data_IF_960908556802
#
_entry.id   IF_960908556802
#
_cell.length_a   1.000
_cell.length_b   1.000
_cell.length_c   1.000
_cell.angle_alpha   90.00
_cell.angle_beta   90.00
_cell.angle_gamma   90.00
#
_symmetry.space_group_name_H-M   'P 1'
#
loop_
_entity.id
_entity.type
_entity.pdbx_description
1 polymer ?
#
# COMPACT_ATOMS: atom_id res chain seq x y z
N UNK A 1 15.75 15.78 10.64
CA UNK A 1 15.51 14.53 11.26
C UNK A 1 14.86 13.56 10.01
N UNK A 2 15.35 12.87 9.69
CA UNK A 2 14.89 11.50 8.40
C UNK A 2 13.96 10.64 8.76
N UNK A 3 13.16 9.96 7.46
CA UNK A 3 12.70 9.49 7.38
C UNK A 3 12.42 7.94 6.40
N UNK A 4 12.33 6.75 6.35
CA UNK A 4 12.25 5.86 5.56
C UNK A 4 10.84 6.08 5.05
N UNK A 5 10.52 6.22 3.75
CA UNK A 5 9.15 5.74 2.86
C UNK A 5 9.42 4.58 2.16
N UNK A 6 8.79 3.67 2.49
CA UNK A 6 8.16 2.30 1.76
C UNK A 6 7.07 2.61 0.72
N UNK A 7 7.04 2.43 -0.42
CA UNK A 7 6.15 2.32 -1.33
C UNK A 7 4.92 1.31 -1.42
N UNK A 8 4.20 1.27 -2.05
CA UNK A 8 2.96 0.23 -2.93
C UNK A 8 2.78 -0.87 -1.47
N UNK A 9 3.14 -0.41 -0.09
CA UNK A 9 1.95 -1.81 0.58
C UNK A 9 0.83 -1.70 0.66
N UNK A 10 0.04 -2.61 0.19
CA UNK A 10 -1.69 -2.90 -0.18
C UNK A 10 -1.75 -4.78 -0.18
N UNK A 11 -2.88 -4.92 -0.26
CA UNK A 11 -3.26 -6.13 -0.16
C UNK A 11 -2.45 -7.38 -0.91
N UNK A 12 -1.40 -7.07 -1.63
CA UNK A 12 -0.52 -8.53 -1.69
C UNK A 12 0.60 -8.66 -0.88
N UNK A 13 1.13 -6.94 -0.09
CA UNK A 13 2.06 -6.99 1.05
C UNK A 13 1.52 -8.27 2.20
N UNK A 14 2.72 -8.88 2.53
CA UNK A 14 2.33 -10.01 3.87
C UNK A 14 3.32 -9.31 4.95
N UNK A 15 2.58 -9.24 6.16
CA UNK A 15 2.99 -9.35 7.15
C UNK A 15 4.91 -9.32 7.44
N UNK A 16 5.14 -10.64 7.00
CA UNK A 16 6.58 -11.58 6.78
C UNK A 16 7.50 -10.56 6.27
N UNK A 17 6.77 -9.99 4.95
CA UNK A 17 8.02 -9.43 4.08
C UNK A 17 8.26 -8.08 4.64
N UNK A 18 7.44 -7.01 5.30
CA UNK A 18 7.76 -5.99 6.34
C UNK A 18 8.68 -6.30 7.53
N UNK A 19 8.41 -7.35 7.88
CA UNK A 19 8.85 -7.67 9.20
C UNK A 19 10.24 -8.23 8.82
N UNK A 20 10.38 -8.66 7.38
CA UNK A 20 11.68 -9.03 7.08
C UNK A 20 12.70 -8.21 7.03
N UNK A 21 12.00 -7.19 6.80
CA UNK A 21 12.70 -5.56 5.81
C UNK A 21 12.96 -4.79 6.90
N UNK A 22 12.47 -4.70 8.00
CA UNK A 22 12.20 -3.43 9.00
C UNK A 22 12.11 -3.93 10.13
N UNK A 23 11.93 -5.61 10.43
CA UNK A 23 12.10 -5.78 12.25
C UNK A 23 12.73 -5.54 13.27
N UNK A 24 14.29 -5.06 12.69
CA UNK A 24 15.22 -4.11 13.45
C UNK A 24 15.29 -2.82 13.07
N UNK A 25 14.22 -2.26 12.24
CA UNK A 25 14.57 -0.74 11.79
C UNK A 25 13.27 -0.17 12.43
N UNK A 26 12.13 -0.79 13.13
CA UNK A 26 11.06 -0.07 13.34
C UNK A 26 10.88 0.96 14.60
N UNK A 27 12.43 0.30 15.91
CA UNK A 27 12.54 1.41 16.75
C UNK A 27 13.70 2.20 16.63
N UNK A 28 14.18 1.69 15.71
CA UNK A 28 15.92 2.97 15.33
C UNK A 28 15.32 4.07 14.54
N UNK A 29 14.20 3.76 13.45
CA UNK A 29 14.13 4.89 12.13
C UNK A 29 12.89 5.43 12.35
N UNK A 30 12.29 6.34 12.04
CA UNK A 30 10.55 6.07 11.45
C UNK A 30 10.40 5.80 10.91
N UNK A 31 9.65 5.17 10.03
CA UNK A 31 9.12 4.60 9.13
C UNK A 31 7.68 5.04 8.33
N UNK A 32 7.66 5.53 7.50
CA UNK A 32 6.42 5.97 6.65
C UNK A 32 6.03 4.60 5.23
N UNK A 33 4.67 3.91 5.78
CA UNK A 33 4.49 3.57 4.71
C UNK A 33 3.33 3.67 3.61
N UNK A 34 3.65 3.75 2.67
CA UNK A 34 2.72 4.36 1.51
C UNK A 34 1.85 3.40 0.79
N UNK A 35 0.71 3.57 1.38
CA UNK A 35 -0.27 2.74 1.64
C UNK A 35 -0.92 2.77 -0.06
N UNK A 36 -1.49 1.78 -0.79
CA UNK A 36 -2.86 1.79 -1.68
C UNK A 36 -3.88 0.88 -0.99
N UNK A 37 -4.94 1.24 -1.09
CA UNK A 37 -6.10 0.77 -0.10
C UNK A 37 -6.60 -0.35 -0.86
N UNK A 38 -6.54 0.36 -2.28
CA UNK A 38 -7.49 -0.89 -3.49
C UNK A 38 -6.65 -1.96 -4.83
N UNK A 39 -5.40 -1.83 -4.46
CA UNK A 39 -4.85 -2.25 -5.46
C UNK A 39 -5.57 -2.79 -6.73
N UNK A 40 -5.04 -2.30 -7.89
CA UNK A 40 -5.29 -3.41 -8.64
C UNK A 40 -4.01 -4.52 -9.08
N UNK A 41 -4.21 -5.75 -10.21
CA UNK A 41 -3.31 -6.38 -10.57
C UNK A 41 -2.59 -6.24 -11.81
N UNK A 42 -1.24 -5.42 -11.74
CA UNK A 42 -0.64 -4.69 -12.72
C UNK A 42 1.09 -5.66 -12.95
N UNK A 43 1.82 -5.44 -13.97
CA UNK A 43 3.05 -6.24 -14.02
C UNK A 43 3.94 -5.76 -13.07
N UNK A 44 4.05 -6.11 -11.52
CA UNK A 44 5.33 -5.98 -11.18
C UNK A 44 5.62 -6.98 -10.35
N UNK A 45 6.98 -7.24 -9.79
CA UNK A 45 7.22 -7.95 -9.07
C UNK A 45 6.93 -8.45 -8.13
N UNK A 46 6.17 -7.19 -6.67
CA UNK A 46 5.37 -7.52 -5.64
C UNK A 46 3.90 -8.07 -5.81
N UNK A 47 3.48 -8.76 -7.24
CA UNK A 47 2.05 -8.84 -7.57
C UNK A 47 2.45 -10.39 -8.21
N UNK A 48 1.39 -11.46 -7.52
CA UNK A 48 1.64 -12.30 -8.20
C UNK A 48 1.21 -12.44 -9.47
N UNK A 49 1.69 -13.25 -10.69
CA UNK A 49 1.46 -13.08 -11.69
C UNK A 49 -0.22 -13.47 -12.17
N UNK A 50 -0.75 -14.36 -11.52
CA UNK A 50 -1.76 -14.76 -11.31
C UNK A 50 -2.83 -13.42 -11.38
N UNK A 51 -2.26 -12.77 -10.94
CA UNK A 51 -3.79 -11.32 -10.77
C UNK A 51 -2.88 -10.41 -11.59
N UNK A 52 -1.99 -10.23 -12.45
CA UNK A 52 -1.84 -9.40 -13.54
C UNK A 52 -2.77 -9.02 -14.28
N UNK A 53 -3.16 -8.18 -14.97
CA UNK A 53 -4.28 -7.94 -15.87
C UNK A 53 -5.51 -8.14 -15.34
N UNK A 54 -5.86 -8.82 -14.41
CA UNK A 54 -7.03 -9.66 -13.65
C UNK A 54 -8.38 -8.34 -13.62
N UNK A 55 -8.12 -7.04 -13.96
CA UNK A 55 -8.91 -5.89 -13.99
C UNK A 55 -9.70 -5.83 -12.00
N UNK A 56 -9.40 -6.71 -11.43
CA UNK A 56 -9.49 -6.74 -10.16
C UNK A 56 -9.03 -5.79 -9.32
N UNK A 57 -10.10 -5.61 -8.34
CA UNK A 57 -9.66 -4.31 -6.69
C UNK A 57 -9.61 -4.97 -6.24
N UNK A 58 -8.44 -4.76 -5.31
CA UNK A 58 -8.06 -6.08 -3.96
C UNK A 58 -7.96 -4.93 -2.67
N UNK A 59 -9.18 -4.71 -2.58
CA UNK A 59 -9.16 -4.18 -0.95
C UNK A 59 -8.16 -4.76 -0.06
N UNK A 60 -7.31 -4.15 0.47
CA UNK A 60 -6.30 -4.02 1.86
C UNK A 60 -6.89 -4.56 3.17
N UNK A 61 -8.63 -4.62 3.13
CA UNK A 61 -8.80 -5.05 4.17
C UNK A 61 -8.91 -6.51 3.78
N UNK A 62 -9.12 -6.92 2.83
CA UNK A 62 -9.37 -8.43 2.54
C UNK A 62 -7.90 -9.37 2.79
N UNK A 63 -6.94 -8.51 3.04
CA UNK A 63 -6.10 -9.14 4.22
C UNK A 63 -5.84 -9.01 5.40
N UNK A 64 -6.61 -9.70 6.21
CA UNK A 64 -6.70 -9.63 7.64
C UNK A 64 -5.31 -9.39 8.30
N UNK A 65 -4.55 -10.64 8.08
CA UNK A 65 -3.73 -10.66 8.60
C UNK A 65 -2.17 -9.31 8.45
N UNK A 66 -1.81 -8.85 7.28
CA UNK A 66 -1.59 -7.22 7.16
C UNK A 66 -2.06 -6.37 8.20
N UNK A 67 -3.61 -6.03 7.81
CA UNK A 67 -4.75 -5.12 8.64
C UNK A 67 -4.37 -4.83 9.98
N UNK A 68 -4.41 -6.25 10.57
CA UNK A 68 -4.16 -6.73 12.17
C UNK A 68 -2.70 -6.14 12.30
N UNK A 69 -1.86 -6.52 11.40
CA UNK A 69 -0.06 -6.16 12.19
C UNK A 69 0.19 -4.59 11.77
N UNK A 70 -0.34 -3.65 10.82
CA UNK A 70 -0.47 -2.60 10.44
C UNK A 70 -1.28 -1.88 11.66
N UNK A 71 -1.72 -1.87 12.02
CA UNK A 71 -2.55 -1.63 13.48
C UNK A 71 -2.04 -1.77 14.42
N UNK A 72 -1.06 -2.62 14.92
CA UNK A 72 -0.43 -2.85 16.27
C UNK A 72 0.84 -2.16 15.61
N UNK A 73 1.47 -1.84 14.60
CA UNK A 73 2.84 -0.92 14.44
C UNK A 73 2.04 0.57 14.23
N UNK A 74 1.29 0.97 13.96
CA UNK A 74 0.58 2.05 14.33
C UNK A 74 0.22 2.57 15.54
N UNK A 75 -0.17 1.57 16.99
CA UNK A 75 -0.68 1.36 18.34
C UNK A 75 0.80 1.77 19.12
N UNK A 76 1.48 0.79 18.57
CA UNK A 76 3.27 1.14 18.94
C UNK A 76 3.96 2.38 18.35
N UNK A 77 2.98 3.45 17.83
CA UNK A 77 4.18 4.17 16.96
C UNK A 77 5.56 3.82 16.37
N UNK A 78 5.48 2.95 15.83
CA UNK A 78 6.75 2.59 14.90
C UNK A 78 6.66 2.85 13.68
N UNK A 79 5.64 2.85 12.96
CA UNK A 79 4.98 3.50 12.13
C UNK A 79 3.58 4.81 11.40
N UNK A 80 4.11 5.35 10.20
CA UNK A 80 3.09 5.97 9.77
C UNK A 80 2.45 5.90 8.68
N UNK A 81 1.17 5.68 8.40
CA UNK A 81 0.73 5.21 7.19
C UNK A 81 0.06 6.69 6.58
N UNK A 82 0.91 6.76 5.11
CA UNK A 82 0.28 7.55 4.16
C UNK A 82 -0.26 6.90 3.20
N UNK A 83 -1.42 7.57 2.12
CA UNK A 83 -2.20 6.95 1.10
C UNK A 83 -1.12 7.48 0.36
N UNK A 84 -0.57 6.34 -0.42
CA UNK A 84 0.35 6.40 -2.29
C UNK A 84 -0.32 6.15 -3.09
N UNK A 85 -1.70 6.16 -3.07
CA UNK A 85 -3.00 6.16 -4.36
C UNK A 85 -3.74 5.19 -3.69
N UNK A 86 -4.99 5.17 -4.87
CA UNK A 86 -6.16 4.67 -4.50
C UNK A 86 -6.34 3.22 -4.84
N UNK A 87 -6.30 3.43 -6.09
CA UNK A 87 -5.30 1.65 -6.90
C UNK A 87 -3.86 1.21 -7.47
N UNK A 88 -3.75 2.39 -7.46
CA UNK A 88 -2.12 2.40 -8.04
C UNK A 88 -2.33 1.62 -9.94
N UNK A 89 -3.71 1.90 -10.37
CA UNK A 89 -3.35 1.95 -11.95
C UNK A 89 -2.70 2.94 -12.84
N UNK A 90 -1.74 2.04 -13.88
CA UNK A 90 -1.83 2.93 -15.11
C UNK A 90 -2.88 2.97 -16.09
N UNK A 91 -3.36 4.07 -16.73
CA UNK A 91 -3.95 4.65 -17.64
C UNK A 91 -3.40 4.99 -19.07
N UNK A 92 -4.35 4.87 -20.16
CA UNK A 92 -3.81 5.04 -21.40
C UNK A 92 -3.00 6.75 -21.50
N UNK A 93 -3.18 7.20 -21.02
CA UNK A 93 -2.83 8.92 -20.94
C UNK A 93 -1.68 8.84 -19.82
N UNK A 94 -1.79 8.43 -19.05
CA UNK A 94 -0.44 8.50 -17.92
C UNK A 94 -1.07 7.51 -16.36
N UNK A 95 -0.51 7.68 -15.36
CA UNK A 95 -0.22 7.41 -13.87
C UNK A 95 -1.90 7.99 -13.59
N UNK A 96 -2.09 6.96 -12.38
CA UNK A 96 -3.62 7.15 -11.47
C UNK A 96 -3.34 8.35 -11.57
N UNK A 97 -2.81 9.45 -10.95
CA UNK A 97 -3.08 10.54 -10.52
C UNK A 97 -2.93 11.89 -11.98
N UNK A 98 -2.11 11.27 -12.77
CA UNK A 98 -2.01 12.05 -14.18
C UNK A 98 -3.66 11.93 -14.89
N UNK A 99 -3.95 10.90 -14.98
CA UNK A 99 -4.80 10.28 -15.94
C UNK A 99 -6.11 9.81 -14.84
N UNK A 100 -6.13 9.41 -14.38
CA UNK A 100 -7.26 8.61 -13.30
C UNK A 100 -8.62 9.35 -13.61
N UNK A 101 -9.47 8.90 -13.61
CA UNK A 101 -11.04 9.45 -13.32
C UNK A 101 -11.18 9.59 -11.72
N UNK A 102 -11.95 10.73 -10.98
CA UNK A 102 -12.29 11.17 -10.22
C UNK A 102 -11.89 10.76 -9.44
N UNK A 103 -10.40 11.22 -9.30
CA UNK A 103 -9.33 11.61 -8.20
C UNK A 103 -9.61 12.66 -6.81
N UNK A 104 -10.98 12.95 -6.95
CA UNK A 104 -11.04 13.66 -5.13
C UNK A 104 -11.77 12.42 -4.54
N UNK A 105 -12.90 11.80 -5.14
CA UNK A 105 -13.45 11.07 -4.70
C UNK A 105 -12.98 9.54 -3.89
N UNK A 106 -11.94 9.52 -5.39
CA UNK A 106 -11.01 8.15 -5.25
C UNK A 106 -10.11 8.73 -3.71
N UNK A 107 -9.70 9.42 -3.75
CA UNK A 107 -8.74 10.01 -2.50
C UNK A 107 -9.04 10.09 -0.91
N UNK A 108 -10.90 10.39 -1.11
CA UNK A 108 -11.20 10.60 -0.22
C UNK A 108 -11.76 8.82 0.49
N UNK A 109 -12.37 7.96 -0.48
CA UNK A 109 -12.75 6.86 -0.32
C UNK A 109 -10.95 6.05 0.16
N UNK A 110 -10.44 6.21 -0.26
CA UNK A 110 -8.95 5.27 0.09
C UNK A 110 -8.48 5.97 1.46
N UNK A 111 -9.31 7.17 2.55
CA UNK A 111 -9.01 7.29 3.78
C UNK A 111 -9.75 6.79 4.78
N UNK A 112 -10.54 6.28 4.29
CA UNK A 112 -11.81 5.35 5.13
C UNK A 112 -11.40 4.16 5.62
#
# INVERSE_FOLDING_TARGET
>A
KVAFRDDDTSYFTTRDALERVYGDVWDRVPVCLAVVPFAIGYEQPGIPRAHWHSGESFALERNPALVAFLRGLIQSRRVTIALHGYTHQDYADGYEFQAGPDLPDRVQHGRA
#
